data_IF_578131248613
#
_entry.id   IF_578131248613
#
_cell.length_a   1.000
_cell.length_b   1.000
_cell.length_c   1.000
_cell.angle_alpha   90.00
_cell.angle_beta   90.00
_cell.angle_gamma   90.00
#
_symmetry.space_group_name_H-M   'P 1'
#
loop_
_entity.id
_entity.type
_entity.pdbx_description
1 polymer ?
#
# COMPACT_ATOMS: atom_id res chain seq x y z
N UNK A 1 -45.51 7.26 -15.07
CA UNK A 1 -44.91 7.65 -13.93
C UNK A 1 -43.61 6.42 -13.48
N UNK A 2 -42.79 6.32 -13.90
CA UNK A 2 -42.18 5.25 -13.56
C UNK A 2 -41.18 5.37 -12.60
N UNK A 3 -41.36 5.08 -11.09
CA UNK A 3 -40.71 5.24 -10.00
C UNK A 3 -39.32 4.53 -10.16
N UNK A 4 -38.18 5.14 -10.75
CA UNK A 4 -37.10 4.95 -10.97
C UNK A 4 -36.80 3.90 -9.14
N UNK A 5 -36.44 2.62 -8.95
CA UNK A 5 -36.33 2.46 -8.17
C UNK A 5 -34.69 2.62 -7.77
N UNK A 6 -35.37 2.84 -6.58
CA UNK A 6 -33.77 3.28 -5.14
C UNK A 6 -32.60 2.24 -5.76
N UNK A 7 -32.81 0.84 -6.11
CA UNK A 7 -31.79 0.08 -6.57
C UNK A 7 -31.33 1.16 -7.59
N UNK A 8 -31.29 1.14 -8.04
CA UNK A 8 -30.30 1.69 -9.29
C UNK A 8 -29.40 2.93 -8.95
N UNK A 9 -29.86 3.85 -8.26
CA UNK A 9 -29.13 4.80 -7.35
C UNK A 9 -28.02 4.01 -6.12
N UNK A 10 -28.14 2.54 -6.34
CA UNK A 10 -26.82 2.16 -5.54
C UNK A 10 -25.98 1.62 -6.32
N UNK A 11 -25.58 2.26 -7.58
CA UNK A 11 -24.10 2.18 -8.07
C UNK A 11 -23.11 1.59 -7.15
N UNK A 12 -22.92 0.53 -7.18
CA UNK A 12 -21.94 -0.16 -5.65
C UNK A 12 -21.15 0.93 -5.61
N UNK A 13 -21.45 1.73 -3.90
CA UNK A 13 -19.91 2.31 -3.80
C UNK A 13 -18.97 0.99 -3.74
N UNK A 14 -18.16 0.72 -4.95
CA UNK A 14 -16.93 0.27 -4.65
C UNK A 14 -16.07 0.47 -3.38
N UNK A 15 -15.91 0.11 -2.42
CA UNK A 15 -15.22 0.89 -1.32
C UNK A 15 -13.18 0.19 -2.41
N UNK A 16 -12.70 1.20 -1.44
CA UNK A 16 -11.15 1.63 -2.30
C UNK A 16 -10.47 0.10 -2.21
N UNK A 17 -10.82 -0.50 -0.68
CA UNK A 17 -10.51 -2.42 -0.31
C UNK A 17 -11.12 -3.12 -1.87
N UNK A 18 -12.18 -3.15 -1.79
CA UNK A 18 -12.83 -3.62 -3.27
C UNK A 18 -12.07 -3.73 -4.62
N UNK A 19 -11.81 -2.50 -4.67
CA UNK A 19 -10.95 -2.08 -5.83
C UNK A 19 -9.14 -2.64 -5.29
N UNK A 20 -8.50 -2.51 -4.34
CA UNK A 20 -7.51 -3.03 -3.88
C UNK A 20 -7.34 -4.60 -4.40
N UNK A 21 -8.61 -5.60 -3.86
CA UNK A 21 -8.59 -6.52 -4.16
C UNK A 21 -8.71 -7.23 -5.52
N UNK A 22 -9.35 -6.35 -6.18
CA UNK A 22 -9.66 -6.88 -7.60
C UNK A 22 -8.33 -6.28 -8.33
N UNK A 23 -7.42 -5.63 -7.95
CA UNK A 23 -6.06 -5.49 -8.53
C UNK A 23 -5.44 -6.70 -8.06
N UNK A 24 -5.04 -6.81 -6.99
CA UNK A 24 -4.35 -8.02 -6.52
C UNK A 24 -4.37 -9.22 -7.27
N UNK A 25 -6.14 -9.59 -7.43
CA UNK A 25 -6.40 -10.59 -8.16
C UNK A 25 -6.02 -11.06 -9.45
N UNK A 26 -5.35 -9.76 -9.87
CA UNK A 26 -4.81 -9.31 -10.92
C UNK A 26 -3.41 -10.31 -11.54
N UNK A 27 -3.30 -11.11 -10.14
CA UNK A 27 -1.85 -11.87 -10.46
C UNK A 27 -0.87 -11.25 -9.57
N UNK A 28 1.01 -11.89 -9.80
CA UNK A 28 1.93 -11.65 -9.10
C UNK A 28 2.52 -10.20 -9.87
N UNK A 29 1.53 -9.53 -10.62
CA UNK A 29 2.28 -8.46 -11.36
C UNK A 29 1.59 -7.19 -10.29
N UNK A 30 0.67 -7.34 -10.04
CA UNK A 30 -0.38 -6.47 -8.99
C UNK A 30 1.02 -6.08 -8.18
N UNK A 31 1.23 -7.67 -7.36
CA UNK A 31 2.01 -7.54 -6.38
C UNK A 31 3.48 -6.60 -6.85
N UNK A 32 4.46 -6.99 -7.86
CA UNK A 32 5.68 -6.47 -8.14
C UNK A 32 5.39 -4.76 -8.46
N UNK A 33 3.84 -4.16 -8.90
CA UNK A 33 3.64 -3.17 -9.29
C UNK A 33 3.86 -2.06 -7.60
N UNK A 34 2.81 -2.75 -6.42
CA UNK A 34 3.10 -2.78 -5.51
C UNK A 34 3.83 -2.22 -5.01
N UNK A 35 5.47 -3.17 -4.95
CA UNK A 35 6.44 -3.49 -4.47
C UNK A 35 7.20 -2.03 -5.16
N UNK A 36 7.10 -2.16 -6.27
CA UNK A 36 7.94 -1.28 -7.30
C UNK A 36 7.21 0.86 -6.94
N UNK A 37 5.83 0.64 -6.08
CA UNK A 37 5.20 1.78 -5.84
C UNK A 37 5.97 2.23 -4.19
N UNK A 38 5.31 1.40 -3.65
CA UNK A 38 6.73 1.62 -2.00
C UNK A 38 7.89 2.52 -2.00
N UNK A 39 8.74 1.21 -3.23
CA UNK A 39 10.44 1.80 -2.72
C UNK A 39 10.18 3.06 -3.86
N UNK A 40 9.37 3.26 -4.88
CA UNK A 40 9.63 5.13 -4.93
C UNK A 40 8.83 6.28 -4.27
N UNK A 41 7.73 5.93 -3.30
CA UNK A 41 7.36 6.09 -1.87
C UNK A 41 8.29 6.69 -0.97
N UNK A 42 9.03 5.18 -1.02
CA UNK A 42 10.25 5.25 -0.14
C UNK A 42 10.96 6.58 -0.17
N UNK A 43 11.89 6.54 -1.35
CA UNK A 43 12.66 7.41 -2.19
C UNK A 43 12.38 8.89 -1.91
N UNK A 44 10.99 9.32 -1.97
CA UNK A 44 10.65 10.69 -2.51
C UNK A 44 10.42 10.76 -1.00
N UNK A 45 9.72 10.07 0.13
CA UNK A 45 9.66 10.47 1.50
C UNK A 45 11.18 10.68 2.01
N UNK A 46 11.80 9.87 1.85
CA UNK A 46 12.99 10.01 2.54
C UNK A 46 14.25 11.18 1.92
N UNK A 47 14.35 11.34 0.52
CA UNK A 47 15.03 12.76 -0.27
C UNK A 47 14.55 13.92 0.26
N UNK A 48 13.04 14.14 0.69
CA UNK A 48 12.60 15.44 0.97
C UNK A 48 11.64 16.08 2.41
N UNK A 49 12.00 17.05 2.25
CA UNK A 49 11.89 17.91 3.93
C UNK A 49 10.58 17.33 4.36
N UNK A 50 10.04 17.63 5.08
CA UNK A 50 8.78 17.79 5.89
C UNK A 50 7.29 18.23 5.68
N UNK A 51 7.84 19.64 5.31
CA UNK A 51 6.71 19.95 4.11
C UNK A 51 6.49 20.05 3.02
N UNK A 52 7.47 19.31 2.22
CA UNK A 52 7.42 18.63 1.01
C UNK A 52 6.48 17.41 1.60
N UNK A 53 6.62 16.50 1.51
CA UNK A 53 6.19 15.30 2.58
C UNK A 53 4.74 15.28 2.84
N UNK A 54 4.60 16.59 3.68
CA UNK A 54 2.61 17.20 4.27
C UNK A 54 2.40 17.13 3.06
N UNK A 55 2.72 18.04 1.94
CA UNK A 55 1.86 18.54 1.07
C UNK A 55 1.58 17.61 -0.22
N UNK A 56 2.57 16.19 -0.49
CA UNK A 56 2.47 15.44 -1.07
C UNK A 56 0.98 14.98 -0.78
N UNK A 57 0.59 14.72 0.94
CA UNK A 57 -0.83 14.17 0.72
C UNK A 57 -1.28 14.87 1.30
N UNK A 58 -1.46 16.59 0.73
CA UNK A 58 -2.42 17.20 0.92
C UNK A 58 -2.87 17.85 2.16
N UNK A 59 -1.92 17.70 3.12
CA UNK A 59 -1.92 18.29 4.26
C UNK A 59 -2.98 17.40 5.13
N UNK A 60 -3.66 16.26 5.05
CA UNK A 60 -4.26 15.15 5.81
C UNK A 60 -3.17 14.46 6.70
N UNK A 61 -1.98 14.37 6.64
CA UNK A 61 -1.31 13.24 7.88
C UNK A 61 -0.34 14.17 7.71
N UNK A 62 0.80 14.03 9.41
CA UNK A 62 1.44 14.76 9.08
C UNK A 62 2.80 14.10 8.46
N UNK A 63 4.23 14.80 8.49
CA UNK A 63 4.89 13.89 7.86
C UNK A 63 5.31 12.98 8.83
N UNK A 64 5.56 12.74 10.03
CA UNK A 64 6.09 11.83 10.62
C UNK A 64 4.89 10.51 10.96
N UNK A 65 3.83 10.71 10.31
CA UNK A 65 3.31 9.60 10.24
C UNK A 65 3.26 8.84 8.91
N UNK A 66 3.27 9.74 8.16
CA UNK A 66 3.77 9.13 6.71
C UNK A 66 5.30 8.77 6.62
N UNK A 67 6.22 9.08 7.49
CA UNK A 67 7.11 8.50 7.38
C UNK A 67 7.28 7.31 8.29
N UNK A 68 6.76 7.22 9.19
CA UNK A 68 6.51 5.94 10.07
C UNK A 68 6.12 5.07 8.84
N UNK A 69 4.59 5.45 8.36
CA UNK A 69 3.52 3.77 7.77
C UNK A 69 4.67 3.28 6.97
N UNK A 70 6.11 4.70 5.81
CA UNK A 70 6.38 4.11 4.73
C UNK A 70 7.48 3.26 5.14
N UNK A 71 8.27 3.58 6.42
CA UNK A 71 9.20 2.69 6.92
C UNK A 71 8.50 1.09 7.02
N UNK A 72 7.23 1.15 8.00
CA UNK A 72 6.59 0.13 8.13
C UNK A 72 6.07 -1.08 6.41
N UNK A 73 5.88 -0.19 5.46
CA UNK A 73 5.67 -0.55 4.36
C UNK A 73 6.71 -1.28 3.93
N UNK A 74 7.84 -0.33 4.24
CA UNK A 74 9.22 -1.29 3.20
C UNK A 74 9.92 -2.82 4.27
N UNK A 75 9.88 -2.32 5.66
CA UNK A 75 9.88 -3.35 6.38
C UNK A 75 9.34 -4.76 5.99
N UNK A 76 7.58 -4.44 5.64
CA UNK A 76 6.96 -5.85 5.34
C UNK A 76 7.16 -6.30 3.82
N UNK A 77 7.46 -5.77 3.19
CA UNK A 77 8.17 -5.72 1.83
C UNK A 77 9.27 -6.22 1.60
N UNK A 78 10.43 -6.07 2.28
CA UNK A 78 11.89 -6.17 2.73
C UNK A 78 11.88 -7.67 4.07
N UNK A 79 10.94 -7.75 4.74
CA UNK A 79 11.33 -8.97 6.07
C UNK A 79 11.91 -10.23 4.36
N UNK A 80 12.90 -10.61 4.87
CA UNK A 80 13.21 -11.95 4.68
C UNK A 80 12.56 -12.75 5.44
N UNK A 81 12.16 -13.89 5.07
CA UNK A 81 11.71 -15.23 5.61
C UNK A 81 12.41 -15.51 6.83
N UNK A 82 13.19 -15.30 7.32
CA UNK A 82 14.34 -15.78 9.13
C UNK A 82 14.50 -17.17 8.54
N UNK A 83 15.52 -17.39 7.66
CA UNK A 83 16.09 -18.75 6.89
C UNK A 83 16.76 -19.46 8.06
N UNK A 84 16.41 -19.55 9.39
CA UNK A 84 16.73 -20.29 10.46
C UNK A 84 16.52 -21.70 10.83
N UNK A 85 16.91 -22.76 9.67
CA UNK A 85 16.07 -23.80 9.60
C UNK A 85 17.58 -24.89 8.75
N UNK A 86 18.88 -24.13 8.59
CA UNK A 86 19.63 -24.96 8.36
C UNK A 86 21.36 -25.20 9.38
N UNK A 87 21.34 -24.99 10.77
CA UNK A 87 22.12 -25.29 11.37
C UNK A 87 21.74 -26.25 12.46
N UNK A 88 21.69 -27.58 11.75
CA UNK A 88 21.44 -28.71 13.01
C UNK A 88 21.43 -30.20 12.41
N UNK A 89 22.82 -30.71 11.28
CA UNK A 89 22.95 -31.92 11.15
C UNK A 89 24.66 -31.55 10.98
N UNK A 90 25.27 -31.66 12.45
CA UNK A 90 26.65 -32.35 12.39
C UNK A 90 26.38 -33.42 12.50
N UNK A 91 26.90 -34.36 11.83
CA UNK A 91 27.14 -35.91 12.33
C UNK A 91 28.81 -36.09 11.91
#
# INVERSE_FOLDING_TARGET
MYALSKSDAMEKRITLDRKIQGILDRGPMAALYFAVAANVLRLIVEQNDDRFVHDLFGGLIDSATIRHCVEEIDKTLNQQPNNNHLQGVEK
#
